data_IF_590396355940
#
_entry.id   IF_590396355940
#
_cell.length_a   1.000
_cell.length_b   1.000
_cell.length_c   1.000
_cell.angle_alpha   90.00
_cell.angle_beta   90.00
_cell.angle_gamma   90.00
#
_symmetry.space_group_name_H-M   'P 1'
#
loop_
_entity.id
_entity.type
_entity.pdbx_description
1 polymer ?
#
# COMPACT_ATOMS: atom_id res chain seq x y z
N UNK A 1 0.76 -62.74 -59.32
CA UNK A 1 2.32 -61.77 -59.48
C UNK A 1 2.14 -61.12 -57.94
N UNK A 2 3.03 -60.96 -57.34
CA UNK A 2 3.08 -60.18 -55.61
C UNK A 2 3.00 -58.79 -56.01
N UNK A 3 2.46 -57.70 -55.07
CA UNK A 3 3.11 -56.25 -54.67
C UNK A 3 2.36 -56.17 -53.03
N UNK A 4 3.11 -56.76 -52.15
CA UNK A 4 2.79 -55.65 -50.71
C UNK A 4 3.60 -54.51 -50.66
N UNK A 5 2.80 -53.22 -50.10
CA UNK A 5 3.52 -52.79 -49.61
C UNK A 5 3.34 -52.13 -48.03
N UNK A 6 4.63 -51.98 -47.66
CA UNK A 6 4.74 -51.47 -46.48
C UNK A 6 5.01 -50.20 -46.13
N UNK A 7 4.07 -49.16 -45.52
CA UNK A 7 4.24 -47.91 -45.03
C UNK A 7 4.76 -47.67 -43.95
N UNK A 8 6.02 -47.32 -43.99
CA UNK A 8 6.51 -47.01 -42.63
C UNK A 8 6.08 -45.72 -41.63
N UNK A 9 5.72 -45.35 -40.88
CA UNK A 9 5.52 -44.63 -40.08
C UNK A 9 5.92 -43.68 -39.66
N UNK A 10 6.98 -43.03 -40.00
CA UNK A 10 7.56 -42.05 -39.52
C UNK A 10 7.05 -40.78 -38.57
N UNK A 11 6.53 -41.03 -36.64
CA UNK A 11 6.27 -40.22 -35.43
C UNK A 11 7.26 -38.91 -35.42
N UNK A 12 7.31 -38.51 -35.83
CA UNK A 12 7.96 -36.74 -35.61
C UNK A 12 7.86 -36.10 -34.29
N UNK A 13 8.87 -36.52 -33.40
CA UNK A 13 8.85 -35.49 -32.21
C UNK A 13 8.88 -34.32 -32.05
N UNK A 14 7.57 -33.34 -32.26
CA UNK A 14 7.96 -31.87 -31.99
C UNK A 14 8.10 -31.17 -30.47
N UNK A 15 9.53 -31.30 -30.20
CA UNK A 15 9.82 -30.14 -29.18
C UNK A 15 9.18 -29.00 -29.73
N UNK A 16 8.00 -28.77 -28.50
CA UNK A 16 7.41 -27.28 -28.25
C UNK A 16 8.69 -26.45 -27.59
N UNK A 17 9.34 -25.78 -28.30
CA UNK A 17 10.26 -25.27 -26.64
C UNK A 17 9.25 -23.69 -26.36
N UNK A 18 8.87 -23.88 -25.54
CA UNK A 18 8.20 -22.61 -24.68
C UNK A 18 8.92 -21.57 -24.12
N UNK A 19 8.79 -20.43 -24.88
CA UNK A 19 10.01 -19.44 -24.54
C UNK A 19 9.73 -19.04 -22.74
N UNK A 20 10.60 -19.20 -22.58
CA UNK A 20 10.94 -19.20 -21.02
C UNK A 20 10.72 -17.25 -20.69
N UNK A 21 10.13 -16.98 -20.60
CA UNK A 21 9.84 -15.37 -19.96
C UNK A 21 10.55 -15.49 -19.15
N UNK A 22 11.67 -14.50 -18.62
CA UNK A 22 12.62 -14.38 -17.59
C UNK A 22 11.63 -13.54 -17.44
N UNK A 23 11.18 -13.48 -16.15
CA UNK A 23 9.98 -12.48 -15.23
C UNK A 23 11.22 -11.92 -14.35
N UNK A 24 11.62 -10.41 -14.53
CA UNK A 24 12.23 -10.36 -13.88
C UNK A 24 11.83 -9.64 -12.67
N UNK A 25 11.82 -10.04 -11.54
CA UNK A 25 11.20 -9.35 -9.99
C UNK A 25 11.18 -8.87 -10.07
N UNK A 26 9.80 -7.68 -9.58
CA UNK A 26 9.97 -6.41 -9.32
C UNK A 26 10.34 -6.30 -8.02
N UNK A 27 11.86 -4.81 -7.82
CA UNK A 27 11.51 -4.90 -6.47
C UNK A 27 10.99 -4.87 -5.46
N UNK A 28 10.60 -5.64 -4.46
CA UNK A 28 10.13 -5.31 -3.42
C UNK A 28 10.36 -4.37 -2.93
N UNK A 29 9.53 -3.21 -1.80
CA UNK A 29 9.80 -2.37 -1.16
C UNK A 29 10.08 -2.76 0.38
N UNK A 30 10.74 -2.54 1.22
CA UNK A 30 11.78 -3.04 1.74
C UNK A 30 11.81 -1.92 3.36
N UNK A 31 11.01 -2.69 4.35
CA UNK A 31 11.12 -1.90 5.61
C UNK A 31 12.35 -1.28 6.18
N UNK A 32 12.92 -0.22 6.53
CA UNK A 32 13.84 0.42 6.91
C UNK A 32 13.72 0.91 8.17
N UNK A 33 14.90 0.36 9.23
CA UNK A 33 14.84 0.59 10.44
C UNK A 33 13.99 -0.72 11.05
N UNK A 34 13.41 -0.43 12.02
CA UNK A 34 12.80 -1.80 13.53
C UNK A 34 11.22 -1.31 13.16
N UNK A 35 10.81 -2.12 13.35
CA UNK A 35 9.33 -2.29 13.33
C UNK A 35 8.99 -2.09 14.89
N UNK A 36 7.31 -1.09 15.40
CA UNK A 36 7.38 -0.81 16.56
C UNK A 36 6.25 -1.00 17.01
N UNK A 37 6.03 -1.94 17.79
CA UNK A 37 4.86 -2.02 18.37
C UNK A 37 3.76 -1.22 19.31
N UNK A 38 2.53 -0.52 18.77
CA UNK A 38 1.45 0.03 19.42
C UNK A 38 0.39 -0.82 20.22
N UNK A 39 1.26 -0.95 21.38
CA UNK A 39 0.22 -1.45 22.33
C UNK A 39 -1.22 -1.61 22.20
N UNK A 40 -1.86 -0.04 22.70
CA UNK A 40 -3.36 0.38 22.45
C UNK A 40 -3.73 -0.23 21.27
N UNK A 41 -3.26 -0.20 20.14
CA UNK A 41 -4.18 -0.71 19.19
C UNK A 41 -4.13 -2.14 18.69
N UNK A 42 -2.68 -2.54 19.44
CA UNK A 42 -2.30 -4.31 19.20
C UNK A 42 -1.17 -4.38 17.78
N UNK A 43 -1.44 -3.31 16.83
CA UNK A 43 -0.45 -2.77 15.58
C UNK A 43 1.02 -3.07 15.66
N UNK A 44 1.40 -3.16 14.58
CA UNK A 44 3.37 -2.72 14.33
C UNK A 44 2.75 -1.96 13.05
N UNK A 45 3.99 -1.11 13.26
CA UNK A 45 4.16 -0.45 12.30
C UNK A 45 5.91 -0.44 12.23
N UNK A 46 5.93 0.39 10.92
CA UNK A 46 6.84 0.26 10.29
C UNK A 46 7.25 1.60 8.80
N UNK A 47 8.81 1.81 8.91
CA UNK A 47 8.71 2.66 7.66
C UNK A 47 9.63 1.93 6.76
N UNK A 48 8.54 2.08 5.46
CA UNK A 48 9.37 1.16 4.17
C UNK A 48 9.78 2.38 3.08
N UNK A 49 10.54 1.80 2.18
CA UNK A 49 11.22 2.47 1.08
C UNK A 49 10.93 1.75 -0.25
N UNK A 50 10.73 2.94 -1.15
CA UNK A 50 11.04 1.59 -2.69
C UNK A 50 10.99 3.26 -3.61
N UNK A 51 12.10 3.36 -4.72
CA UNK A 51 12.71 3.87 -5.47
C UNK A 51 12.34 3.34 -6.84
N UNK A 52 11.18 2.84 -6.81
CA UNK A 52 10.85 2.99 -8.30
C UNK A 52 10.96 4.20 -9.45
N UNK A 53 11.99 4.39 -9.75
CA UNK A 53 11.80 5.93 -10.81
C UNK A 53 12.63 6.83 -10.04
N UNK A 54 12.81 7.99 -10.10
CA UNK A 54 13.42 9.09 -10.07
C UNK A 54 12.98 9.60 -8.19
N UNK A 55 12.06 9.73 -8.20
CA UNK A 55 11.03 10.19 -7.19
C UNK A 55 10.38 10.06 -5.78
N UNK A 56 10.77 8.04 -6.15
CA UNK A 56 10.01 6.90 -5.71
C UNK A 56 8.61 6.66 -5.84
N UNK A 57 7.51 6.49 -5.14
CA UNK A 57 5.93 6.18 -5.89
C UNK A 57 4.80 6.73 -5.97
N UNK A 58 3.74 6.65 -6.27
CA UNK A 58 2.44 7.00 -5.87
C UNK A 58 1.89 6.49 -4.79
N UNK A 59 0.97 7.54 -4.21
CA UNK A 59 0.08 6.79 -3.17
C UNK A 59 -0.33 5.69 -3.85
N UNK A 60 -0.92 4.69 -4.86
CA UNK A 60 -1.88 3.75 -5.12
C UNK A 60 -0.75 2.88 -4.89
N UNK A 61 0.52 2.89 -5.39
CA UNK A 61 1.78 1.63 -5.61
C UNK A 61 2.25 1.95 -4.19
N UNK A 62 2.40 2.59 -3.65
CA UNK A 62 2.85 2.72 -2.08
C UNK A 62 1.68 1.83 -1.33
N UNK A 63 0.51 1.70 -1.18
CA UNK A 63 -0.48 0.87 -1.01
C UNK A 63 0.07 -0.38 -1.44
N UNK A 64 -0.11 -1.33 -2.68
CA UNK A 64 0.00 -2.08 -2.76
C UNK A 64 1.25 -2.85 -2.85
N UNK A 65 2.65 -1.87 -2.38
CA UNK A 65 3.73 -2.31 -1.58
C UNK A 65 3.38 -2.64 -0.21
N UNK A 66 2.52 -1.51 0.56
CA UNK A 66 2.76 -1.80 1.65
C UNK A 66 1.74 -3.64 1.78
N UNK A 67 0.24 -3.62 1.14
CA UNK A 67 -0.28 -4.83 1.22
C UNK A 67 0.66 -6.20 0.50
N UNK A 68 1.86 -5.94 0.22
CA UNK A 68 2.83 -7.20 -0.62
C UNK A 68 3.74 -7.57 0.76
N UNK A 69 3.80 -6.82 2.74
CA UNK A 69 4.83 -6.77 3.35
C UNK A 69 3.76 -7.73 4.02
N UNK A 70 5.16 -8.53 5.31
CA UNK A 70 4.09 -8.94 6.12
C UNK A 70 5.57 -9.15 7.51
N UNK A 71 4.94 -9.24 8.63
CA UNK A 71 5.65 -8.64 9.29
C UNK A 71 4.36 -10.17 10.36
N UNK A 72 5.10 -11.08 11.16
CA UNK A 72 4.75 -11.97 12.44
C UNK A 72 3.48 -12.47 11.51
N UNK A 73 3.26 -12.66 9.94
CA UNK A 73 2.12 -13.35 10.11
C UNK A 73 0.87 -12.09 9.37
N UNK A 74 1.12 -11.23 9.86
CA UNK A 74 0.21 -10.18 9.71
C UNK A 74 0.38 -9.02 8.49
N UNK A 75 -0.68 -9.24 7.17
CA UNK A 75 -0.32 -8.76 6.34
C UNK A 75 -0.46 -7.05 7.01
N UNK A 76 0.67 -6.01 5.62
CA UNK A 76 0.81 -5.09 5.80
C UNK A 76 -0.25 -4.14 4.74
N UNK A 77 -0.74 -2.94 5.20
CA UNK A 77 -1.83 -2.10 4.42
C UNK A 77 -0.72 -0.59 5.15
N UNK A 78 -0.96 -0.02 4.22
CA UNK A 78 -0.43 2.18 4.53
C UNK A 78 -1.40 1.70 5.62
N UNK A 79 -0.06 2.70 6.97
CA UNK A 79 -0.60 2.88 8.36
C UNK A 79 -1.71 3.68 8.14
N UNK A 80 -2.48 3.44 9.53
CA UNK A 80 -4.04 4.11 9.80
C UNK A 80 -3.54 5.03 11.32
N UNK A 81 -3.49 6.50 11.02
CA UNK A 81 -3.03 7.07 12.19
C UNK A 81 -4.11 8.07 12.46
N UNK A 82 -5.11 7.77 13.20
CA UNK A 82 -6.13 7.93 13.53
C UNK A 82 -6.35 8.57 15.26
N UNK A 83 -5.39 8.65 16.06
CA UNK A 83 -5.08 8.95 16.90
C UNK A 83 -4.06 9.84 17.29
N UNK A 84 -3.64 9.93 18.32
CA UNK A 84 -2.50 11.06 18.86
C UNK A 84 -1.73 10.03 19.46
N UNK A 85 -1.76 8.69 20.08
CA UNK A 85 -0.55 7.98 20.47
C UNK A 85 -0.25 7.33 18.74
N UNK A 86 -0.42 7.00 18.01
CA UNK A 86 -0.02 6.66 16.82
C UNK A 86 1.15 7.63 16.51
N UNK A 87 0.23 8.96 16.02
CA UNK A 87 0.83 9.88 15.43
C UNK A 87 2.19 10.43 16.28
N UNK A 88 2.10 10.41 17.99
CA UNK A 88 3.44 10.43 18.58
C UNK A 88 4.37 9.20 18.70
N UNK A 89 3.69 7.85 18.50
CA UNK A 89 5.00 6.89 17.78
C UNK A 89 5.41 6.56 16.69
N UNK A 90 4.63 7.01 15.66
CA UNK A 90 5.58 7.27 14.16
C UNK A 90 6.28 8.36 14.37
N UNK A 91 6.38 10.23 15.02
CA UNK A 91 7.24 10.63 14.81
C UNK A 91 8.48 10.73 16.00
N UNK A 92 8.29 9.73 16.73
CA UNK A 92 9.19 9.62 17.79
C UNK A 92 10.14 8.47 16.85
N UNK A 93 9.64 7.90 16.69
CA UNK A 93 10.40 6.39 16.00
C UNK A 93 10.78 6.22 14.84
N UNK A 94 10.51 6.73 13.53
CA UNK A 94 10.84 7.00 12.45
C UNK A 94 11.38 8.36 11.62
N UNK A 95 12.48 8.99 11.56
CA UNK A 95 12.88 9.50 10.96
C UNK A 95 13.19 9.22 9.50
N UNK A 96 12.93 10.15 8.86
CA UNK A 96 12.77 10.21 7.42
C UNK A 96 13.03 11.92 6.87
N UNK A 97 14.15 11.28 5.80
CA UNK A 97 14.17 13.10 5.20
C UNK A 97 13.62 13.40 4.00
N UNK A 98 12.46 12.66 3.23
CA UNK A 98 11.55 12.75 2.49
C UNK A 98 10.19 12.52 2.46
N UNK A 99 9.27 13.23 1.97
CA UNK A 99 8.04 13.04 2.60
C UNK A 99 7.75 11.95 2.41
N UNK A 100 6.45 11.11 3.25
CA UNK A 100 5.95 9.85 3.13
C UNK A 100 4.68 9.63 3.55
N UNK A 101 3.92 8.76 2.44
CA UNK A 101 2.93 8.02 2.15
C UNK A 101 2.54 7.79 3.54
N UNK A 102 0.88 7.64 3.43
CA UNK A 102 0.30 6.71 4.90
C UNK A 102 -1.24 6.51 4.56
N UNK A 103 -2.04 5.55 5.12
CA UNK A 103 -2.98 5.29 5.09
C UNK A 103 -4.07 6.46 4.43
N UNK A 104 -4.26 7.44 4.48
CA UNK A 104 -5.27 8.39 4.10
C UNK A 104 -5.13 8.97 2.82
N UNK A 105 -6.44 9.21 1.85
CA UNK A 105 -6.29 10.25 1.05
C UNK A 105 -7.72 10.77 0.87
N UNK A 106 -8.23 11.98 -0.11
CA UNK A 106 -9.00 12.48 0.03
C UNK A 106 -9.49 12.16 -1.42
N UNK A 107 -10.74 11.97 -1.06
CA UNK A 107 -11.92 11.60 -2.55
C UNK A 107 -12.07 12.89 -3.05
N UNK A 108 -12.01 13.14 -4.56
CA UNK A 108 -12.38 14.25 -4.89
C UNK A 108 -13.68 14.81 -5.21
N UNK A 109 -14.18 13.58 -5.74
CA UNK A 109 -15.80 13.65 -6.18
C UNK A 109 -16.98 13.69 -4.65
N UNK A 110 -16.85 12.86 -3.87
CA UNK A 110 -17.38 12.92 -2.51
C UNK A 110 -16.86 14.03 -1.65
N UNK A 111 -15.83 14.74 -1.95
CA UNK A 111 -15.27 15.57 -1.20
C UNK A 111 -15.20 14.70 0.18
N UNK A 112 -14.26 13.82 0.66
CA UNK A 112 -14.53 12.92 1.88
C UNK A 112 -13.03 12.45 2.13
N UNK A 113 -12.70 12.15 3.40
CA UNK A 113 -11.47 12.14 3.82
C UNK A 113 -11.52 10.45 4.11
N UNK A 114 -10.96 8.98 3.75
CA UNK A 114 -10.98 8.04 4.25
C UNK A 114 -9.80 7.19 4.58
N UNK A 115 -9.59 6.31 5.04
CA UNK A 115 -8.37 5.62 5.26
C UNK A 115 -8.64 4.00 4.51
N UNK A 116 -7.49 3.77 4.10
CA UNK A 116 -7.37 2.19 3.66
C UNK A 116 -8.30 1.22 3.91
N UNK A 117 -8.77 1.48 5.19
CA UNK A 117 -9.54 0.26 6.10
C UNK A 117 -10.83 0.72 5.60
N UNK A 118 -11.03 1.21 4.63
CA UNK A 118 -12.69 1.98 4.19
C UNK A 118 -13.72 2.70 5.38
N UNK A 119 -13.13 3.09 6.79
CA UNK A 119 -13.49 3.80 7.21
C UNK A 119 -12.89 5.41 6.97
N UNK A 120 -14.92 5.79 6.88
CA UNK A 120 -14.29 7.27 6.95
C UNK A 120 -13.74 8.12 7.76
N UNK A 121 -12.74 9.70 7.49
CA UNK A 121 -12.42 10.25 8.74
C UNK A 121 -13.22 11.45 8.58
N UNK A 122 -13.62 11.55 9.64
CA UNK A 122 -14.42 13.18 9.54
C UNK A 122 -13.78 14.06 10.36
N UNK A 123 -14.33 15.42 10.30
CA UNK A 123 -13.83 16.51 10.31
C UNK A 123 -12.98 16.73 12.44
N UNK A 124 -13.86 15.66 13.05
CA UNK A 124 -13.87 16.26 14.09
C UNK A 124 -12.48 14.85 14.60
N UNK A 125 -12.22 14.88 14.11
CA UNK A 125 -11.51 13.09 14.46
C UNK A 125 -10.23 14.00 14.46
N UNK A 126 -8.98 13.28 15.04
CA UNK A 126 -7.56 13.24 15.44
C UNK A 126 -6.82 14.15 13.88
N UNK A 127 -6.24 14.96 13.84
CA UNK A 127 -5.70 15.47 12.23
C UNK A 127 -4.46 16.41 12.69
N UNK A 128 -4.00 16.61 11.83
CA UNK A 128 -2.57 17.70 12.08
C UNK A 128 -1.91 17.89 11.19
N UNK A 129 -3.05 18.48 10.12
CA UNK A 129 -2.57 19.18 8.92
C UNK A 129 -2.06 20.25 8.80
N UNK A 130 -0.81 20.58 7.93
CA UNK A 130 -0.37 21.84 7.60
C UNK A 130 -1.17 22.75 7.53
N UNK A 131 -1.22 24.23 7.69
CA UNK A 131 -1.85 25.26 6.98
C UNK A 131 -2.10 24.80 5.66
N UNK A 132 -1.63 24.92 4.96
CA UNK A 132 -1.50 24.85 3.17
C UNK A 132 -1.76 23.28 3.85
N UNK A 133 -2.78 22.55 3.36
CA UNK A 133 -3.46 21.68 3.44
C UNK A 133 -3.09 20.28 2.51
N UNK A 134 -2.79 21.21 0.87
CA UNK A 134 -2.18 20.80 -0.34
C UNK A 134 -0.90 21.41 -0.58
N UNK A 135 -0.09 20.17 -1.52
CA UNK A 135 1.20 21.05 -2.19
C UNK A 135 1.10 20.63 -3.73
N UNK A 136 0.31 20.39 -4.25
CA UNK A 136 0.23 20.55 -6.09
C UNK A 136 -1.01 21.05 -6.64
N UNK A 137 -0.22 21.61 -7.36
CA UNK A 137 -1.08 22.67 -8.55
C UNK A 137 -2.06 21.50 -9.19
N UNK A 138 -1.91 19.73 -9.18
CA UNK A 138 -2.66 19.04 -9.57
C UNK A 138 -3.46 18.31 -8.41
N UNK A 139 -4.80 18.83 -7.88
CA UNK A 139 -5.77 19.08 -7.23
C UNK A 139 -6.92 18.31 -7.75
N UNK A 140 -8.01 18.21 -6.36
CA UNK A 140 -9.44 18.38 -6.78
C UNK A 140 -9.65 19.62 -7.08
N UNK A 141 -10.86 19.40 -7.78
CA UNK A 141 -11.73 21.00 -8.45
C UNK A 141 -10.63 21.76 -9.96
N UNK A 142 -9.12 21.24 -10.00
CA UNK A 142 -8.72 21.52 -10.82
C UNK A 142 -8.16 20.75 -12.30
N UNK A 143 -8.08 19.62 -11.66
CA UNK A 143 -7.66 18.05 -12.02
C UNK A 143 -8.71 17.27 -12.27
N UNK A 144 -8.90 16.29 -13.41
CA UNK A 144 -9.55 15.22 -13.16
C UNK A 144 -8.81 14.09 -12.64
N UNK A 145 -8.91 14.00 -11.55
CA UNK A 145 -8.17 12.91 -10.44
C UNK A 145 -9.51 12.31 -9.63
N UNK A 146 -9.13 10.96 -9.01
CA UNK A 146 -10.16 10.30 -8.56
C UNK A 146 -9.90 10.65 -7.01
N UNK A 147 -8.71 10.62 -6.36
CA UNK A 147 -8.39 11.08 -4.82
C UNK A 147 -7.07 11.90 -4.84
N UNK A 148 -6.99 12.84 -3.69
CA UNK A 148 -5.02 12.56 -3.14
C UNK A 148 -4.65 12.62 -2.14
N UNK A 149 -3.95 11.30 -2.66
CA UNK A 149 -2.76 10.68 -1.04
C UNK A 149 -2.05 11.72 0.19
N UNK A 150 -2.59 11.70 1.16
CA UNK A 150 -2.18 12.07 1.60
C UNK A 150 -0.55 11.57 2.57
N UNK A 151 0.25 12.35 3.07
CA UNK A 151 1.48 12.01 3.22
C UNK A 151 1.96 13.36 4.54
N UNK A 152 2.93 12.23 5.58
CA UNK A 152 3.98 13.07 6.74
C UNK A 152 5.07 13.66 5.79
N UNK A 153 4.66 15.61 6.18
CA UNK A 153 6.05 16.19 5.96
C UNK A 153 7.29 16.05 6.63
N UNK A 154 8.75 15.76 6.26
CA UNK A 154 9.61 15.57 6.74
C UNK A 154 9.97 15.78 7.91
N UNK A 155 9.90 17.71 7.79
CA UNK A 155 10.50 18.71 8.72
C UNK A 155 9.42 19.01 10.26
N UNK A 156 7.92 19.15 9.89
CA UNK A 156 7.24 18.93 10.94
C UNK A 156 5.95 18.00 11.42
N UNK A 157 6.24 16.59 10.29
CA UNK A 157 5.41 15.81 10.93
C UNK A 157 4.22 16.14 10.99
N UNK A 158 3.63 16.82 10.14
CA UNK A 158 2.29 17.38 9.95
C UNK A 158 1.99 16.75 8.25
N UNK A 159 0.46 16.26 8.92
CA UNK A 159 -0.38 16.45 6.90
C UNK A 159 -0.50 16.94 5.93
N UNK A 160 -0.01 16.64 4.87
CA UNK A 160 -0.49 17.31 3.80
C UNK A 160 -1.05 16.37 2.51
N UNK A 161 -1.98 16.75 1.59
CA UNK A 161 -2.00 16.06 0.30
C UNK A 161 -1.30 16.23 -0.68
N UNK A 162 -1.56 15.08 -1.50
CA UNK A 162 -1.21 15.58 -2.92
C UNK A 162 -1.73 14.48 -4.05
N UNK A 163 -1.58 15.08 -5.33
CA UNK A 163 -2.38 14.48 -6.65
C UNK A 163 -1.71 13.04 -6.86
N UNK A 164 -2.62 12.84 -7.40
CA UNK A 164 -1.99 11.41 -8.20
C UNK A 164 -0.51 11.20 -8.47
N UNK A 165 -0.02 12.04 -9.21
CA UNK A 165 1.38 12.50 -10.11
C UNK A 165 2.16 12.45 -9.21
N UNK A 166 2.18 12.63 -7.52
CA UNK A 166 3.40 13.33 -6.90
C UNK A 166 3.81 11.64 -6.70
N UNK A 167 5.47 11.72 -6.28
CA UNK A 167 5.83 10.43 -5.86
C UNK A 167 6.59 11.01 -4.80
N UNK A 168 6.74 9.45 -3.90
CA UNK A 168 7.75 9.54 -2.68
C UNK A 168 8.47 8.27 -2.33
N UNK A 169 9.67 8.77 -2.15
CA UNK A 169 10.04 6.95 -1.33
C UNK A 169 9.38 6.10 -0.60
N UNK A 170 9.03 7.25 0.41
CA UNK A 170 8.70 6.45 2.22
C UNK A 170 7.16 6.32 2.50
N UNK A 171 7.18 5.65 2.64
CA UNK A 171 5.79 5.41 3.01
C UNK A 171 5.68 3.94 4.59
N UNK A 172 4.52 4.76 5.21
CA UNK A 172 4.03 4.25 7.00
C UNK A 172 3.43 2.96 6.58
N UNK A 173 3.75 1.58 7.03
CA UNK A 173 3.07 0.19 7.15
C UNK A 173 2.35 0.37 8.14
N UNK A 174 1.18 -0.23 8.47
CA UNK A 174 1.27 -1.14 10.01
C UNK A 174 0.65 -2.17 9.16
N UNK A 175 1.05 -3.18 10.13
CA UNK A 175 0.30 -4.83 10.53
C UNK A 175 -0.62 -4.76 11.65
N UNK A 176 -1.75 -4.60 11.42
CA UNK A 176 -2.71 -4.52 12.34
C UNK A 176 -3.27 -6.02 12.63
N UNK A 177 -3.43 -6.34 14.06
CA UNK A 177 -3.75 -7.72 14.18
C UNK A 177 -4.90 -8.10 13.20
N UNK A 178 -4.76 -9.38 12.90
CA UNK A 178 -5.68 -10.27 12.59
C UNK A 178 -7.08 -10.01 13.08
N UNK A 179 -8.11 -9.81 12.14
CA UNK A 179 -9.33 -10.16 12.59
C UNK A 179 -9.71 -11.50 12.82
N UNK A 180 -10.17 -11.62 14.47
CA UNK A 180 -10.56 -12.81 14.63
C UNK A 180 -12.13 -13.06 13.65
N UNK A 181 -12.08 -13.93 12.96
CA UNK A 181 -13.37 -14.01 12.19
C UNK A 181 -14.17 -14.70 13.20
N UNK A 182 -15.05 -13.67 13.94
CA UNK A 182 -16.07 -13.86 14.65
C UNK A 182 -17.61 -14.80 13.90
N UNK A 183 -16.80 -16.30 14.52
CA UNK A 183 -17.29 -17.52 13.97
C UNK A 183 -18.56 -17.59 14.28
N UNK A 184 -19.61 -17.20 13.21
CA UNK A 184 -20.99 -16.92 13.61
C UNK A 184 -21.33 -18.91 13.89
N UNK A 185 -21.27 -18.91 14.79
CA UNK A 185 -22.02 -19.77 15.55
C UNK A 185 -23.48 -19.13 16.39
N UNK A 186 -24.28 -19.00 15.01
CA UNK A 186 -25.03 -19.59 14.80
C UNK A 186 -25.80 -21.08 15.67
N UNK A 187 -26.98 -19.95 16.76
CA UNK A 187 -27.54 -21.27 16.55
C UNK A 187 -28.79 -21.46 16.46
N UNK A 188 -29.12 -22.08 15.91
CA UNK A 188 -30.23 -21.89 14.67
C UNK A 188 -31.07 -22.82 15.78
N UNK A 189 -31.50 -22.87 16.41
CA UNK A 189 -32.81 -23.63 17.26
C UNK A 189 -32.90 -22.64 19.06
N UNK A 190 -33.81 -21.24 18.64
CA UNK A 190 -35.03 -20.96 19.58
C UNK A 190 -35.44 -20.21 19.16
#
# INVERSE_FOLDING_TARGET
>A
MVRTFAALALAGLVALLAPLSIVTPARAAQLVGDVVYHAPSGSYFGLAYDLAGRDGIGWSDARGRAEALSYKGRPGRLAVIDDVSKHNLVRDNFKHRRPAWFGLRYWCAPKMLAWVNLEPHMNEDFQVWMPAWHRSNVRCGVSRIRYMGVYYTPDTQMWQAAGENKHFPYFFVEFAPLQQNQSTTGNPDE
#
